data_IF_170187809639
#
_entry.id   IF_170187809639
#
_cell.length_a   1.000
_cell.length_b   1.000
_cell.length_c   1.000
_cell.angle_alpha   90.00
_cell.angle_beta   90.00
_cell.angle_gamma   90.00
#
_symmetry.space_group_name_H-M   'P 1'
#
loop_
_entity.id
_entity.type
_entity.pdbx_description
1 polymer ?
#
# COMPACT_ATOMS: atom_id res chain seq x y z
N UNK A 1 -8.14 1.63 19.72
CA UNK A 1 -7.49 3.05 20.32
C UNK A 1 -7.63 3.10 22.01
N UNK A 2 -6.33 2.60 22.26
CA UNK A 2 -6.13 3.04 23.81
C UNK A 2 -5.40 4.31 23.83
N UNK A 3 -5.65 5.28 24.92
CA UNK A 3 -4.77 6.79 25.05
C UNK A 3 -3.35 5.76 25.52
N UNK A 4 -3.12 4.84 25.85
CA UNK A 4 -1.94 4.34 26.03
C UNK A 4 -0.47 3.56 24.90
N UNK A 5 -0.14 4.34 24.51
CA UNK A 5 0.78 4.40 23.28
C UNK A 5 1.39 2.72 23.48
N UNK A 6 2.25 2.54 24.53
CA UNK A 6 2.40 1.23 25.08
C UNK A 6 1.43 0.37 25.08
N UNK A 7 0.12 -0.03 25.10
CA UNK A 7 -0.84 -0.79 24.66
C UNK A 7 -1.03 -0.76 23.36
N UNK A 8 -1.16 0.08 22.73
CA UNK A 8 -1.33 -0.08 21.38
C UNK A 8 -0.01 -0.71 21.09
N UNK A 9 1.42 -0.41 21.03
CA UNK A 9 2.23 -0.85 20.55
C UNK A 9 2.42 -2.47 21.11
N UNK A 10 2.40 -2.89 22.42
CA UNK A 10 1.82 -4.57 22.89
C UNK A 10 1.31 -5.54 21.93
N UNK A 11 -0.30 -4.82 21.86
CA UNK A 11 -0.77 -5.46 20.74
C UNK A 11 -1.11 -5.28 19.49
N UNK A 12 0.16 -4.38 19.18
CA UNK A 12 0.14 -4.37 17.72
C UNK A 12 1.30 -5.36 17.34
N UNK A 13 2.29 -5.08 18.35
CA UNK A 13 3.31 -6.05 18.31
C UNK A 13 3.04 -7.42 18.25
N UNK A 14 2.33 -8.19 19.04
CA UNK A 14 1.44 -9.49 19.03
C UNK A 14 0.57 -10.27 18.32
N UNK A 15 -0.12 -9.18 17.64
CA UNK A 15 -1.35 -9.44 16.29
C UNK A 15 -0.79 -9.15 15.21
N UNK A 16 0.61 -8.63 14.95
CA UNK A 16 1.01 -8.79 13.27
C UNK A 16 1.88 -9.65 13.53
N UNK A 17 2.85 -9.92 14.79
CA UNK A 17 3.66 -10.82 14.42
C UNK A 17 2.86 -12.72 13.96
N UNK A 18 1.90 -12.42 14.31
CA UNK A 18 1.08 -13.48 13.91
C UNK A 18 0.41 -13.94 13.23
N UNK A 19 0.58 -12.25 12.38
CA UNK A 19 -0.01 -12.31 10.48
C UNK A 19 1.07 -12.04 9.92
N UNK A 20 2.21 -12.59 10.37
CA UNK A 20 3.81 -12.38 10.01
C UNK A 20 4.17 -11.34 9.22
N UNK A 21 3.81 -9.92 9.84
CA UNK A 21 4.14 -8.69 9.68
C UNK A 21 5.15 -7.81 10.78
N UNK A 22 6.39 -7.41 10.08
CA UNK A 22 6.84 -7.01 11.40
C UNK A 22 6.19 -5.49 11.95
N UNK A 23 5.67 -5.73 12.70
CA UNK A 23 5.08 -4.51 13.17
C UNK A 23 5.42 -3.13 13.45
N UNK A 24 6.88 -3.08 14.29
CA UNK A 24 7.43 -1.89 14.60
C UNK A 24 8.15 -1.14 13.00
N UNK A 25 8.55 -2.01 12.33
CA UNK A 25 9.00 -1.90 10.71
C UNK A 25 7.46 -1.29 9.85
N UNK A 26 6.67 -1.64 9.86
CA UNK A 26 5.22 -1.64 9.13
C UNK A 26 4.86 -0.21 9.95
N UNK A 27 4.77 -0.03 10.92
CA UNK A 27 4.23 1.24 11.75
C UNK A 27 5.36 2.53 11.12
N UNK A 28 6.76 2.05 11.16
CA UNK A 28 7.39 3.55 10.75
C UNK A 28 7.98 3.74 9.72
N UNK A 29 7.40 2.57 8.40
CA UNK A 29 7.39 2.81 7.26
C UNK A 29 5.96 3.03 6.68
N UNK A 30 4.92 3.05 7.09
CA UNK A 30 3.42 3.52 7.12
C UNK A 30 2.91 4.94 7.75
N UNK A 31 4.20 5.61 8.66
CA UNK A 31 4.30 7.00 8.75
C UNK A 31 4.83 7.69 8.47
N UNK A 32 5.86 7.43 7.55
CA UNK A 32 6.68 7.83 6.49
C UNK A 32 5.84 7.81 5.25
N UNK A 33 5.09 6.81 4.81
CA UNK A 33 4.19 6.95 3.36
C UNK A 33 2.82 7.92 3.77
N UNK A 34 2.56 8.07 5.30
CA UNK A 34 1.47 9.52 5.42
C UNK A 34 2.33 10.88 5.34
N UNK A 35 3.52 10.45 5.87
CA UNK A 35 4.34 12.18 5.79
C UNK A 35 4.87 12.33 4.04
N UNK A 36 4.57 11.41 3.18
CA UNK A 36 5.20 11.23 1.85
C UNK A 36 4.32 11.28 0.66
N UNK A 37 2.99 10.90 0.61
CA UNK A 37 2.09 9.99 -0.32
C UNK A 37 2.38 10.80 -1.07
N UNK A 38 2.31 10.05 -2.46
CA UNK A 38 2.17 10.78 -3.66
C UNK A 38 3.09 11.46 -4.35
N UNK A 39 4.26 11.41 -3.52
CA UNK A 39 5.71 11.96 -3.87
C UNK A 39 6.82 11.05 -4.32
N UNK A 40 7.63 11.49 -5.48
CA UNK A 40 8.62 10.27 -6.27
C UNK A 40 9.44 10.00 -5.94
N UNK A 41 10.03 10.83 -4.71
CA UNK A 41 10.88 11.08 -4.07
C UNK A 41 10.90 10.76 -2.58
N UNK A 42 9.53 10.74 -1.83
CA UNK A 42 9.84 10.35 -0.55
C UNK A 42 8.59 9.52 -0.07
N UNK A 43 7.62 8.94 -0.83
CA UNK A 43 6.50 7.67 -0.73
C UNK A 43 7.37 6.60 -0.27
N UNK A 44 7.09 5.70 0.72
CA UNK A 44 7.60 4.61 0.56
C UNK A 44 7.06 3.02 0.17
N UNK A 45 5.44 3.08 -0.71
CA UNK A 45 5.04 2.38 -1.15
C UNK A 45 3.96 2.66 -2.52
N UNK A 46 3.92 2.03 -3.31
CA UNK A 46 3.32 2.06 -4.57
C UNK A 46 3.66 3.92 -5.22
N UNK A 47 4.93 3.71 -5.41
CA UNK A 47 5.35 4.70 -6.49
C UNK A 47 5.72 3.71 -7.21
N UNK A 48 5.29 4.85 -8.46
CA UNK A 48 5.07 4.68 -9.94
C UNK A 48 6.33 4.55 -10.46
N UNK A 49 6.97 3.68 -11.62
CA UNK A 49 7.77 3.71 -12.52
C UNK A 49 7.89 5.39 -13.21
N UNK A 50 8.79 6.08 -13.95
CA UNK A 50 8.54 6.84 -14.89
C UNK A 50 9.09 5.98 -16.57
N UNK A 51 7.99 6.76 -17.31
CA UNK A 51 8.39 6.12 -18.42
C UNK A 51 9.81 6.03 -18.96
N UNK A 52 10.58 6.62 -18.55
CA UNK A 52 12.10 6.85 -19.20
C UNK A 52 12.38 5.61 -18.14
N UNK A 53 11.99 5.45 -17.12
CA UNK A 53 12.60 3.92 -16.20
C UNK A 53 12.10 2.64 -16.18
N UNK A 54 10.65 2.64 -17.11
CA UNK A 54 10.02 1.71 -17.76
C UNK A 54 9.69 0.82 -18.72
N UNK A 55 10.97 1.05 -19.99
CA UNK A 55 10.97 0.71 -21.18
C UNK A 55 10.72 -0.33 -21.45
N UNK A 56 10.43 -1.49 -20.47
CA UNK A 56 10.26 -2.63 -20.54
C UNK A 56 8.76 -2.81 -20.75
N UNK A 57 7.79 -2.13 -19.82
CA UNK A 57 6.31 -2.09 -19.68
C UNK A 57 5.50 -1.49 -20.95
N UNK A 58 6.70 -0.15 -21.06
CA UNK A 58 6.26 0.81 -22.55
C UNK A 58 6.48 0.13 -23.88
N UNK A 59 6.49 -0.70 -24.29
CA UNK A 59 6.72 -2.12 -25.24
C UNK A 59 5.31 -2.81 -25.72
N UNK A 60 4.95 -3.10 -26.94
CA UNK A 60 3.99 -2.90 -27.17
C UNK A 60 3.92 -4.70 -26.57
N UNK A 61 4.46 -5.87 -26.25
CA UNK A 61 4.55 -6.80 -25.58
C UNK A 61 4.44 -6.65 -24.36
N UNK A 62 4.61 -5.79 -23.49
CA UNK A 62 4.42 -5.03 -21.68
C UNK A 62 2.77 -5.01 -21.95
N UNK A 63 1.87 -4.84 -22.77
CA UNK A 63 0.56 -4.68 -22.69
C UNK A 63 -0.13 -6.39 -22.81
N UNK A 64 0.59 -6.67 -23.46
CA UNK A 64 -0.14 -8.33 -23.69
C UNK A 64 -0.84 -8.67 -22.33
N UNK A 65 -1.55 -9.48 -22.80
CA UNK A 65 -2.51 -10.20 -21.62
C UNK A 65 -1.70 -11.03 -20.50
N UNK A 66 -1.31 -11.61 -21.30
CA UNK A 66 -0.13 -12.87 -20.42
C UNK A 66 0.88 -12.20 -19.48
N UNK A 67 1.92 -11.05 -19.88
CA UNK A 67 2.04 -10.55 -19.45
C UNK A 67 1.79 -9.62 -17.74
N UNK A 68 0.77 -8.81 -18.01
CA UNK A 68 -0.58 -7.88 -17.13
C UNK A 68 -1.17 -9.50 -16.44
N UNK A 69 -0.98 -10.07 -16.73
CA UNK A 69 -2.18 -11.28 -15.66
C UNK A 69 -0.53 -11.83 -14.96
N UNK A 70 0.55 -12.37 -15.49
CA UNK A 70 1.69 -12.45 -14.53
C UNK A 70 1.75 -11.33 -13.61
N UNK A 71 2.18 -10.07 -13.60
CA UNK A 71 2.34 -9.46 -12.96
C UNK A 71 1.21 -8.91 -11.69
N UNK A 72 0.04 -9.03 -12.34
CA UNK A 72 -1.14 -9.10 -12.20
C UNK A 72 -0.90 -9.83 -10.13
N UNK A 73 -0.77 -11.89 -11.26
CA UNK A 73 -0.45 -13.00 -9.39
C UNK A 73 0.62 -12.54 -9.10
N UNK A 74 1.44 -12.48 -9.78
CA UNK A 74 2.77 -11.90 -8.38
C UNK A 74 1.98 -10.16 -7.67
N UNK A 75 1.49 -9.66 -7.88
CA UNK A 75 1.25 -8.43 -7.28
C UNK A 75 0.03 -8.95 -6.09
N UNK A 76 -0.34 -9.68 -6.27
CA UNK A 76 -2.12 -9.55 -5.46
C UNK A 76 -1.82 -11.34 -4.45
N UNK A 77 -0.12 -11.79 -5.05
CA UNK A 77 0.18 -12.99 -4.16
C UNK A 77 0.94 -13.09 -2.99
N UNK A 78 2.25 -12.18 -3.83
CA UNK A 78 3.51 -12.22 -3.22
C UNK A 78 3.87 -10.56 -3.07
N UNK A 79 3.09 -9.81 -3.80
CA UNK A 79 3.64 -8.34 -3.16
C UNK A 79 3.83 -7.86 -2.01
N UNK A 80 3.06 -8.52 -1.22
CA UNK A 80 3.33 -7.56 0.39
C UNK A 80 4.57 -8.78 0.86
N UNK A 81 5.04 -9.97 0.90
CA UNK A 81 6.38 -10.48 0.84
C UNK A 81 7.82 -9.86 0.26
N UNK A 82 7.04 -9.77 -0.75
CA UNK A 82 8.25 -8.75 -1.96
C UNK A 82 8.43 -7.34 -1.39
N UNK A 83 7.61 -6.95 -0.78
CA UNK A 83 7.30 -5.38 0.15
C UNK A 83 8.28 -5.36 0.73
N UNK A 84 8.08 -6.47 1.57
CA UNK A 84 8.60 -6.25 3.13
C UNK A 84 10.49 -6.49 2.55
N UNK A 85 10.49 -7.85 2.14
CA UNK A 85 12.31 -8.48 1.60
C UNK A 85 12.66 -7.77 0.79
N UNK A 86 12.36 -7.19 -0.16
CA UNK A 86 13.11 -6.08 -1.43
C UNK A 86 12.42 -4.50 -1.41
N UNK A 87 11.61 -3.93 -0.77
CA UNK A 87 11.59 -2.86 -0.37
C UNK A 87 10.51 -3.01 -2.30
N UNK A 88 9.54 -3.71 -2.93
CA UNK A 88 9.42 -3.49 -4.34
C UNK A 88 8.17 -2.01 -4.27
N UNK A 89 8.07 -1.76 -5.52
CA UNK A 89 7.21 -0.41 -5.09
C UNK A 89 7.39 0.65 -4.38
N UNK A 90 8.44 0.46 -3.95
CA UNK A 90 9.03 1.80 -2.70
C UNK A 90 9.54 2.76 -4.03
N UNK A 91 10.22 3.85 -3.18
CA UNK A 91 11.11 4.93 -3.80
C UNK A 91 12.43 4.20 -3.96
N UNK A 92 13.41 4.88 -4.76
CA UNK A 92 14.93 4.45 -4.97
C UNK A 92 15.61 4.76 -4.21
N UNK A 93 16.38 4.07 -3.16
CA UNK A 93 17.43 4.19 -2.07
C UNK A 93 18.83 4.17 -2.91
N UNK A 94 18.84 5.55 -3.50
CA UNK A 94 20.32 5.09 -4.18
C UNK A 94 21.51 5.33 -3.23
N UNK A 95 22.91 4.15 -3.34
CA UNK A 95 23.67 3.73 -2.87
C UNK A 95 23.22 2.49 -1.83
N UNK A 96 22.09 2.05 -2.25
CA UNK A 96 21.63 0.67 -1.49
C UNK A 96 21.38 -0.25 -2.17
N UNK A 97 22.24 -1.42 -2.42
CA UNK A 97 21.77 -2.52 -2.95
C UNK A 97 20.61 -3.60 -2.99
N UNK A 98 20.50 -3.53 -1.10
CA UNK A 98 19.20 -4.45 -1.11
C UNK A 98 18.89 -3.26 0.24
N UNK A 99 17.40 -3.17 0.18
CA UNK A 99 16.24 -2.43 1.16
C UNK A 99 15.21 -2.99 1.79
N UNK A 100 15.02 -3.54 2.77
CA UNK A 100 14.10 -4.40 3.10
C UNK A 100 13.65 -4.13 4.82
N UNK A 101 12.74 -4.01 5.60
CA UNK A 101 11.97 -4.29 6.33
C UNK A 101 12.28 -5.19 7.54
N UNK A 102 13.52 -5.74 7.27
CA UNK A 102 13.76 -6.65 8.29
C UNK A 102 15.23 -6.30 8.65
N UNK A 103 16.22 -5.35 8.11
CA UNK A 103 17.34 -4.73 8.63
C UNK A 103 17.40 -3.39 9.07
N UNK A 104 17.23 -3.56 10.31
CA UNK A 104 17.53 -2.78 11.97
C UNK A 104 17.99 -0.95 11.34
N UNK A 105 18.90 -0.86 10.34
CA UNK A 105 19.78 0.25 10.00
C UNK A 105 19.54 0.01 8.39
N UNK A 106 18.65 -0.60 7.26
CA UNK A 106 18.47 0.10 6.45
C UNK A 106 17.70 1.52 5.98
N UNK A 107 18.16 1.93 4.88
CA UNK A 107 18.25 3.21 5.35
C UNK A 107 16.32 3.89 5.26
N UNK A 108 15.36 3.41 5.04
CA UNK A 108 13.74 3.52 5.78
C UNK A 108 13.91 3.77 7.39
N UNK A 109 14.73 3.62 7.96
CA UNK A 109 14.54 3.75 9.27
C UNK A 109 15.33 4.41 9.90
N UNK A 110 14.91 5.53 10.69
CA UNK A 110 16.19 6.29 11.72
C UNK A 110 16.76 5.21 12.95
N UNK A 111 17.68 5.40 12.98
CA UNK A 111 18.77 5.05 14.09
C UNK A 111 18.24 5.08 15.55
N UNK A 112 17.10 5.76 16.18
CA UNK A 112 16.44 5.09 16.83
C UNK A 112 15.39 4.36 16.83
N UNK A 113 14.85 3.89 15.81
CA UNK A 113 14.10 2.56 15.23
C UNK A 113 14.35 1.25 15.15
N UNK A 114 16.36 1.15 15.03
CA UNK A 114 16.82 0.17 14.83
C UNK A 114 16.38 -0.91 15.90
N UNK A 115 16.05 -0.57 17.07
CA UNK A 115 15.97 -1.52 18.32
C UNK A 115 14.28 -2.13 18.00
N UNK A 116 13.57 -1.41 17.62
CA UNK A 116 12.48 -1.92 17.95
C UNK A 116 11.75 -2.36 16.44
N UNK A 117 13.06 -2.52 15.19
CA UNK A 117 12.34 -3.31 14.06
C UNK A 117 13.36 -4.96 14.35
N UNK A 118 14.92 -4.67 15.04
CA UNK A 118 14.81 -5.93 15.95
C UNK A 118 14.15 -6.44 16.24
N UNK A 119 13.11 -5.71 17.55
CA UNK A 119 11.98 -6.40 18.21
C UNK A 119 11.07 -6.97 17.44
N UNK A 120 10.50 -6.31 16.37
CA UNK A 120 9.86 -6.94 15.48
C UNK A 120 10.15 -7.86 14.67
N UNK A 121 11.79 -8.39 14.03
CA UNK A 121 12.05 -9.80 13.80
C UNK A 121 12.15 -10.46 14.76
N UNK A 122 12.35 -10.05 16.21
CA UNK A 122 12.00 -11.33 17.34
C UNK A 122 10.85 -11.95 17.22
N UNK A 123 9.53 -11.13 17.15
CA UNK A 123 8.11 -11.46 17.19
C UNK A 123 8.26 -12.49 15.84
N UNK A 124 8.63 -12.44 14.46
CA UNK A 124 8.26 -13.18 13.73
C UNK A 124 9.35 -14.76 13.45
N UNK A 125 10.53 -14.53 14.43
CA UNK A 125 11.22 -15.77 14.61
C UNK A 125 10.27 -16.27 15.45
N UNK A 126 9.56 -15.93 16.86
CA UNK A 126 9.05 -16.48 17.73
C UNK A 126 7.74 -17.01 17.46
N UNK A 127 6.77 -16.77 15.96
CA UNK A 127 5.87 -16.76 15.50
C UNK A 127 6.01 -17.92 14.12
N UNK A 128 7.41 -18.10 13.61
CA UNK A 128 8.07 -19.21 13.01
C UNK A 128 8.37 -20.21 13.74
N UNK A 129 8.56 -20.02 14.79
CA UNK A 129 9.07 -21.53 16.19
C UNK A 129 7.57 -22.33 16.43
N UNK A 130 6.28 -21.37 16.54
CA UNK A 130 5.40 -21.78 17.15
C UNK A 130 4.37 -22.53 15.82
N UNK A 131 4.40 -22.06 14.93
CA UNK A 131 3.92 -22.69 13.01
C UNK A 131 4.80 -23.98 13.19
N UNK A 132 6.08 -23.94 13.54
CA UNK A 132 7.26 -25.02 13.03
C UNK A 132 6.67 -26.07 14.10
N UNK A 133 6.68 -26.07 14.96
CA UNK A 133 5.94 -26.80 16.15
C UNK A 133 5.22 -27.11 15.99
N UNK A 134 3.93 -26.48 15.37
CA UNK A 134 2.39 -26.85 15.30
C UNK A 134 2.77 -28.06 13.57
N UNK A 135 3.11 -27.20 12.99
CA UNK A 135 3.70 -28.10 11.92
C UNK A 135 3.73 -29.71 12.18
N UNK A 136 4.81 -29.79 13.03
CA UNK A 136 5.48 -31.20 13.44
C UNK A 136 4.00 -31.98 14.31
N UNK A 137 3.08 -31.25 15.30
CA UNK A 137 2.39 -31.45 16.01
C UNK A 137 0.65 -32.14 15.15
N UNK A 138 0.56 -31.41 13.97
CA UNK A 138 -0.94 -31.47 13.47
C UNK A 138 -0.25 -31.69 12.06
N UNK A 139 0.75 -31.60 11.30
CA UNK A 139 1.19 -31.42 9.88
C UNK A 139 0.90 -30.54 9.12
N UNK A 140 1.90 -30.43 8.06
CA UNK A 140 2.06 -29.25 7.78
C UNK A 140 0.99 -28.61 6.18
N UNK A 141 -0.34 -29.51 6.39
CA UNK A 141 -1.22 -29.78 5.29
C UNK A 141 -2.53 -28.91 6.63
N UNK A 142 -2.34 -29.14 7.64
CA UNK A 142 -3.14 -28.36 8.31
C UNK A 142 -2.60 -26.75 8.97
N UNK A 143 -1.39 -26.94 9.21
CA UNK A 143 -0.53 -25.19 8.91
C UNK A 143 -1.01 -24.74 7.87
N UNK A 144 -0.93 -25.01 6.47
CA UNK A 144 -1.08 -24.75 5.26
C UNK A 144 -2.38 -24.12 4.87
N UNK A 145 -3.60 -24.91 5.74
CA UNK A 145 -5.02 -25.10 5.65
C UNK A 145 -6.01 -23.64 7.03
N UNK A 146 -5.02 -23.88 8.05
CA UNK A 146 -5.85 -22.85 9.24
C UNK A 146 -4.69 -21.94 8.92
N UNK A 147 -3.49 -21.67 8.63
CA UNK A 147 -2.90 -20.27 9.00
C UNK A 147 -2.27 -19.68 7.62
N UNK A 148 -1.34 -20.43 7.05
CA UNK A 148 -1.22 -19.64 5.86
C UNK A 148 -2.32 -19.63 4.64
N UNK A 149 -2.72 -20.24 4.56
CA UNK A 149 -3.69 -19.35 3.47
C UNK A 149 -4.58 -18.43 3.78
N UNK A 150 -5.23 -18.55 5.27
CA UNK A 150 -5.44 -17.64 5.88
C UNK A 150 -4.90 -15.97 6.37
N UNK A 151 -3.89 -15.87 6.28
CA UNK A 151 -2.59 -14.82 6.13
C UNK A 151 -2.44 -14.73 4.87
N UNK A 152 -2.42 -15.42 3.98
CA UNK A 152 -2.33 -15.29 2.43
C UNK A 152 -3.69 -14.04 2.01
N UNK A 153 -4.88 -14.76 2.50
CA UNK A 153 -5.94 -14.14 1.92
C UNK A 153 -6.06 -12.78 2.80
N UNK A 154 -5.63 -12.30 3.71
CA UNK A 154 -5.59 -11.14 4.37
C UNK A 154 -4.34 -10.29 3.57
N UNK A 155 -3.04 -10.61 3.25
CA UNK A 155 -2.46 -10.02 2.26
C UNK A 155 -2.75 -9.81 0.92
N UNK A 156 -3.76 -10.67 0.46
CA UNK A 156 -4.17 -10.45 -0.99
C UNK A 156 -5.40 -9.21 -0.70
N UNK A 157 -6.13 -8.86 0.45
CA UNK A 157 -6.78 -7.90 0.48
C UNK A 157 -6.33 -6.61 0.82
N UNK A 158 -4.97 -6.33 2.09
CA UNK A 158 -3.98 -5.55 2.26
C UNK A 158 -3.44 -5.21 0.98
N UNK A 159 -3.11 -5.61 -0.01
CA UNK A 159 -2.60 -5.10 -1.12
C UNK A 159 -3.60 -4.98 -1.75
N UNK A 160 -4.61 -5.25 -2.02
CA UNK A 160 -5.81 -4.66 -3.35
C UNK A 160 -6.31 -3.66 -2.90
N UNK A 161 -6.62 -3.29 -1.01
CA UNK A 161 -7.56 -1.83 -0.73
C UNK A 161 -5.86 -1.04 -0.93
N UNK A 162 -4.91 -1.30 -0.53
CA UNK A 162 -4.27 0.16 -0.72
C UNK A 162 -3.47 0.12 -2.43
N UNK A 163 -3.61 -0.46 -3.31
CA UNK A 163 -3.15 -0.25 -4.54
C UNK A 163 -4.22 0.83 -4.65
N UNK A 164 -6.05 0.02 -4.88
CA UNK A 164 -7.01 0.71 -4.90
C UNK A 164 -6.99 2.33 -4.46
N UNK A 165 -6.71 2.47 -3.52
CA UNK A 165 -6.57 4.23 -2.42
C UNK A 165 -5.74 4.63 -3.25
N UNK A 166 -4.62 4.42 -3.94
CA UNK A 166 -2.90 4.76 -4.51
C UNK A 166 -3.14 5.04 -5.75
N UNK A 167 -3.87 4.30 -6.45
CA UNK A 167 -4.05 3.91 -7.90
C UNK A 167 -4.76 4.08 -8.43
N UNK A 168 -5.04 5.30 -9.38
CA UNK A 168 -6.41 5.75 -9.91
C UNK A 168 -5.69 6.61 -11.21
N UNK A 169 -6.22 6.71 -12.16
CA UNK A 169 -6.00 7.48 -13.84
C UNK A 169 -5.62 9.18 -13.29
N UNK A 170 -7.28 9.65 -12.16
CA UNK A 170 -7.58 10.48 -11.53
C UNK A 170 -6.41 11.40 -10.45
N UNK A 171 -5.68 10.00 -10.08
CA UNK A 171 -4.60 10.19 -8.92
C UNK A 171 -3.09 11.09 -9.67
N UNK A 172 -2.81 12.08 -9.38
CA UNK A 172 -1.42 12.17 -9.72
C UNK A 172 -0.18 11.92 -8.65
N UNK A 173 0.93 12.22 -9.09
CA UNK A 173 2.03 12.20 -8.86
C UNK A 173 3.13 13.27 -8.68
N UNK A 174 4.07 13.84 -7.87
CA UNK A 174 4.55 15.11 -7.82
C UNK A 174 5.78 14.58 -7.44
N UNK A 175 6.57 15.42 -8.07
CA UNK A 175 8.65 15.58 -7.96
C UNK A 175 8.37 17.49 -7.54
N UNK A 176 10.34 16.92 -6.75
CA UNK A 176 10.13 18.43 -6.19
C UNK A 176 9.08 18.91 -5.84
N UNK A 177 9.70 20.55 -5.86
CA UNK A 177 8.66 21.68 -4.82
C UNK A 177 7.05 21.28 -5.62
N UNK A 178 6.83 20.96 -6.52
CA UNK A 178 5.40 20.40 -6.64
C UNK A 178 4.82 19.76 -5.78
N UNK A 179 5.42 18.85 -4.91
CA UNK A 179 4.61 18.17 -4.20
C UNK A 179 5.08 19.01 -2.77
N UNK A 180 3.54 18.76 -1.70
CA UNK A 180 3.65 19.46 -0.47
C UNK A 180 2.54 18.14 0.48
N UNK A 181 2.52 18.07 1.78
CA UNK A 181 2.02 16.91 2.56
C UNK A 181 0.00 17.16 1.84
N UNK A 182 -0.35 18.24 1.77
CA UNK A 182 -1.55 17.95 1.65
C UNK A 182 -2.18 17.91 0.01
N UNK A 183 -1.11 18.38 -0.79
CA UNK A 183 -1.39 17.49 -2.26
C UNK A 183 -1.22 15.94 -2.07
N UNK A 184 0.13 15.32 -1.71
CA UNK A 184 -0.19 13.76 -0.98
C UNK A 184 -1.32 13.39 -0.18
N UNK A 185 -1.81 14.13 0.46
CA UNK A 185 -2.69 13.13 1.28
C UNK A 185 -4.06 13.47 0.49
N UNK A 186 -4.73 14.19 -0.28
CA UNK A 186 -5.70 14.20 -0.96
C UNK A 186 -5.46 13.10 -2.35
N UNK A 187 -4.48 12.73 -2.70
CA UNK A 187 -4.62 12.06 -3.99
C UNK A 187 -4.29 10.67 -3.58
N UNK A 188 -5.93 10.73 -2.92
CA UNK A 188 -6.05 9.06 -2.51
C UNK A 188 -7.58 8.95 -3.00
N UNK A 189 -7.86 7.74 -3.06
CA UNK A 189 -9.12 7.45 -3.67
C UNK A 189 -9.97 6.76 -2.27
N UNK A 190 -11.42 7.28 -2.15
CA UNK A 190 -11.94 6.61 -1.22
C UNK A 190 -13.32 5.79 -2.13
N UNK A 191 -13.69 4.65 -1.80
CA UNK A 191 -14.28 3.09 -2.56
C UNK A 191 -15.38 2.44 -1.66
N UNK A 192 -16.49 1.89 -2.03
CA UNK A 192 -17.14 1.24 -1.34
C UNK A 192 -17.15 0.21 -2.40
N UNK A 193 -16.60 -1.13 -1.19
CA UNK A 193 -16.98 -2.83 -1.70
C UNK A 193 -18.47 -3.03 -1.08
N UNK A 194 -19.24 -2.31 -0.81
CA UNK A 194 -20.32 -2.74 -0.37
C UNK A 194 -20.36 -2.84 1.20
N UNK A 195 -21.74 -2.46 1.92
CA UNK A 195 -21.89 -2.04 3.31
C UNK A 195 -21.46 -3.12 4.16
N UNK A 196 -21.60 -4.30 4.00
CA UNK A 196 -21.02 -6.02 4.68
C UNK A 196 -19.54 -5.67 4.71
N UNK A 197 -18.56 -5.35 3.50
CA UNK A 197 -17.31 -5.56 3.40
C UNK A 197 -16.44 -4.42 3.89
N UNK A 198 -17.54 -3.21 3.48
CA UNK A 198 -16.94 -1.53 3.86
C UNK A 198 -16.69 -1.82 5.70
N UNK A 199 -17.49 -2.52 6.45
CA UNK A 199 -17.80 -2.97 7.25
C UNK A 199 -16.45 -3.88 8.45
N UNK A 200 -16.88 -4.83 7.52
CA UNK A 200 -15.22 -5.94 7.98
C UNK A 200 -14.00 -5.27 8.05
N UNK A 201 -14.13 -4.49 7.04
CA UNK A 201 -12.33 -3.58 6.48
C UNK A 201 -12.62 -2.55 7.48
N UNK A 202 -13.48 -2.28 8.79
CA UNK A 202 -13.44 -1.19 9.10
C UNK A 202 -13.71 0.55 9.02
N UNK A 203 -14.27 0.32 7.90
CA UNK A 203 -14.25 1.73 7.09
C UNK A 203 -13.45 2.29 6.01
N UNK A 204 -12.02 1.43 6.54
CA UNK A 204 -10.88 2.02 5.53
C UNK A 204 -11.15 2.53 4.07
N UNK A 205 -11.65 0.85 3.34
CA UNK A 205 -11.86 1.23 1.98
C UNK A 205 -12.27 2.77 2.16
N UNK A 206 -13.42 3.15 2.50
CA UNK A 206 -13.93 4.51 1.79
C UNK A 206 -14.16 5.31 3.09
N UNK A 207 -13.29 5.18 3.98
CA UNK A 207 -12.56 6.79 4.64
C UNK A 207 -10.78 6.75 5.04
N UNK A 208 -10.42 6.75 3.49
CA UNK A 208 -8.93 6.89 3.38
C UNK A 208 -8.53 7.91 3.32
N UNK A 209 -9.13 8.93 2.70
CA UNK A 209 -8.99 9.78 2.31
C UNK A 209 -8.77 10.77 4.02
N UNK A 210 -10.04 10.76 4.71
CA UNK A 210 -9.46 10.84 6.02
C UNK A 210 -8.16 10.51 6.58
N UNK A 211 -8.56 9.36 6.82
CA UNK A 211 -7.05 8.12 7.37
C UNK A 211 -5.40 9.70 6.38
N UNK A 212 -5.55 9.73 5.62
CA UNK A 212 -4.52 9.99 5.23
C UNK A 212 -4.49 11.72 6.00
N UNK A 213 -5.39 12.41 5.63
CA UNK A 213 -5.26 13.73 6.63
C UNK A 213 -5.03 13.68 7.81
N UNK A 214 -5.22 12.66 8.45
CA UNK A 214 -5.74 12.48 10.30
C UNK A 214 -5.79 11.26 10.26
N UNK A 215 -4.12 10.43 9.87
CA UNK A 215 -4.35 9.57 10.47
C UNK A 215 -3.71 8.75 11.95
N UNK A 216 -4.19 10.04 12.87
CA UNK A 216 -4.25 9.43 14.21
C UNK A 216 -5.65 10.07 14.52
N UNK A 217 -6.40 9.68 13.68
CA UNK A 217 -8.18 9.41 14.25
C UNK A 217 -8.55 7.91 13.99
N UNK A 218 -8.84 7.48 15.07
CA UNK A 218 -9.46 5.93 15.89
C UNK A 218 -10.60 5.39 14.19
N UNK A 219 -10.55 4.57 13.77
CA UNK A 219 -11.16 3.75 12.52
C UNK A 219 -12.50 3.88 12.73
N UNK A 220 -13.09 3.87 13.95
CA UNK A 220 -14.63 4.17 14.57
C UNK A 220 -15.22 4.93 14.58
N UNK A 221 -14.45 6.65 14.19
CA UNK A 221 -14.24 8.13 14.26
C UNK A 221 -14.40 8.60 12.78
N UNK A 222 -14.00 7.18 12.17
CA UNK A 222 -13.17 7.84 10.81
C UNK A 222 -14.51 8.19 9.57
N UNK A 223 -15.27 7.38 10.06
CA UNK A 223 -16.98 8.06 8.78
C UNK A 223 -17.31 9.17 9.47
N UNK A 224 -17.13 9.26 10.94
CA UNK A 224 -17.85 10.67 11.30
C UNK A 224 -16.88 12.16 10.55
N UNK A 225 -15.53 11.42 10.83
CA UNK A 225 -14.66 12.69 10.09
C UNK A 225 -14.38 12.87 8.70
N UNK A 226 -14.75 11.89 7.94
CA UNK A 226 -15.03 11.41 6.22
C UNK A 226 -16.01 12.55 5.92
N UNK A 227 -17.35 12.37 6.52
CA UNK A 227 -18.93 13.23 6.41
C UNK A 227 -18.71 14.48 6.74
N UNK A 228 -17.51 14.88 8.09
CA UNK A 228 -17.42 16.37 8.25
C UNK A 228 -16.43 16.50 6.94
N UNK A 229 -15.64 16.40 6.42
CA UNK A 229 -14.73 17.04 5.98
C UNK A 229 -14.48 16.92 4.34
N UNK A 230 -15.41 16.07 3.68
CA UNK A 230 -16.04 15.78 1.88
C UNK A 230 -17.02 17.40 1.59
N UNK A 231 -17.64 17.86 2.64
CA UNK A 231 -17.69 19.20 2.24
C UNK A 231 -16.62 20.05 1.79
N UNK A 232 -15.64 20.45 2.69
CA UNK A 232 -14.77 21.30 2.32
C UNK A 232 -13.73 20.92 1.67
N UNK A 233 -13.71 19.86 1.24
CA UNK A 233 -12.97 19.29 0.31
C UNK A 233 -13.06 19.67 -1.40
N UNK A 234 -14.53 19.48 -1.06
CA UNK A 234 -15.59 19.61 -2.65
C UNK A 234 -14.63 18.82 -3.84
N UNK A 235 -14.55 19.26 -4.87
CA UNK A 235 -13.74 18.71 -6.11
C UNK A 235 -12.65 17.52 -6.03
N UNK A 236 -12.14 18.27 -4.73
CA UNK A 236 -10.92 17.38 -4.04
C UNK A 236 -10.50 16.06 -3.91
N UNK A 237 -11.95 15.97 -3.10
CA UNK A 237 -12.61 14.80 -2.40
C UNK A 237 -12.66 13.70 -3.58
N UNK A 238 -11.59 12.68 -3.89
CA UNK A 238 -11.42 11.83 -4.84
C UNK A 238 -11.94 10.29 -4.35
N UNK A 239 -12.88 9.89 -5.35
CA UNK A 239 -14.26 8.74 -5.03
C UNK A 239 -14.46 7.45 -5.83
N UNK A 240 -14.46 6.56 -5.84
CA UNK A 240 -14.61 5.70 -6.94
C UNK A 240 -15.66 4.92 -7.05
N UNK A 241 -16.78 4.82 -7.74
CA UNK A 241 -18.28 3.64 -7.02
C UNK A 241 -18.22 3.01 -8.00
N UNK A 242 -17.08 2.52 -8.96
CA UNK A 242 -16.67 1.25 -9.72
C UNK A 242 -16.84 0.09 -8.71
N UNK A 243 -17.57 -1.51 -8.87
CA UNK A 243 -17.20 -2.51 -8.36
C UNK A 243 -16.03 -3.14 -8.07
N UNK A 244 -15.49 -3.12 -7.14
CA UNK A 244 -14.08 -3.72 -6.48
C UNK A 244 -13.53 -4.21 -7.78
N UNK A 245 -13.81 -5.31 -8.52
CA UNK A 245 -13.01 -6.12 -9.26
C UNK A 245 -12.97 -5.63 -10.97
N UNK A 246 -13.85 -4.79 -11.16
CA UNK A 246 -13.89 -3.92 -11.99
C UNK A 246 -12.99 -2.51 -12.43
N UNK A 247 -12.62 -2.18 -11.06
CA UNK A 247 -11.76 -1.13 -10.85
C UNK A 247 -10.33 -1.66 -10.55
N UNK A 248 -10.29 -3.29 -10.14
CA UNK A 248 -9.38 -3.33 -10.00
C UNK A 248 -8.50 -3.89 -11.44
N UNK A 249 -9.23 -4.24 -12.18
CA UNK A 249 -8.73 -4.98 -13.60
C UNK A 249 -8.16 -3.48 -14.17
N UNK A 250 -8.85 -3.04 -14.43
CA UNK A 250 -9.27 -1.31 -15.43
C UNK A 250 -8.05 -0.62 -14.79
N UNK A 251 -7.84 -0.20 -13.55
CA UNK A 251 -6.85 0.49 -12.79
C UNK A 251 -5.23 -0.02 -12.94
N UNK A 252 -5.44 -1.55 -12.52
CA UNK A 252 -4.05 -2.18 -13.03
C UNK A 252 -3.84 -2.26 -14.08
N UNK A 253 -4.78 -1.92 -15.66
CA UNK A 253 -4.60 -2.08 -17.12
C UNK A 253 -3.99 -0.43 -17.51
N UNK A 254 -4.53 0.53 -16.87
CA UNK A 254 -4.33 2.30 -16.86
C UNK A 254 -3.30 2.52 -16.22
N UNK A 255 -2.76 2.06 -15.48
CA UNK A 255 -2.28 2.92 -14.64
C UNK A 255 -0.23 2.32 -14.24
N UNK A 256 0.01 2.20 -15.60
CA UNK A 256 1.57 1.42 -15.58
C UNK A 256 2.60 1.91 -15.33
N UNK A 257 2.81 3.63 -15.60
CA UNK A 257 3.89 4.47 -15.33
C UNK A 257 3.04 5.90 -15.26
N UNK A 258 3.54 7.02 -15.02
CA UNK A 258 3.53 7.91 -14.94
C UNK A 258 4.35 8.60 -15.47
N UNK A 259 4.34 9.86 -16.05
CA UNK A 259 4.82 11.24 -16.91
C UNK A 259 4.37 12.35 -16.83
N UNK A 260 5.05 13.34 -16.93
CA UNK A 260 4.78 14.81 -17.29
C UNK A 260 3.84 14.92 -17.93
N UNK A 261 3.25 15.45 -18.01
CA UNK A 261 1.85 16.49 -19.17
C UNK A 261 2.73 17.07 -19.54
N UNK A 262 3.01 17.52 -20.67
CA UNK A 262 3.71 18.95 -21.13
C UNK A 262 2.80 20.26 -20.80
N UNK A 263 2.01 20.25 -20.42
CA UNK A 263 1.10 21.43 -20.12
C UNK A 263 0.78 21.81 -18.38
N UNK A 264 1.33 20.93 -17.62
CA UNK A 264 0.62 20.82 -16.39
C UNK A 264 2.06 21.32 -15.48
N UNK A 265 3.09 21.53 -15.73
CA UNK A 265 4.23 22.16 -14.88
C UNK A 265 5.17 20.56 -15.09
N UNK A 266 7.22 20.85 -15.00
CA UNK A 266 7.62 19.99 -15.03
C UNK A 266 7.40 18.64 -13.41
N UNK A 267 6.89 19.32 -12.56
CA UNK A 267 6.87 18.44 -11.20
C UNK A 267 5.34 17.33 -11.12
N UNK A 268 4.66 17.74 -11.71
CA UNK A 268 3.21 17.04 -11.51
C UNK A 268 3.30 15.63 -12.41
N UNK A 269 3.13 14.79 -12.61
CA UNK A 269 3.07 13.06 -13.24
C UNK A 269 1.69 12.38 -13.10
N UNK A 270 1.16 11.98 -14.57
CA UNK A 270 -0.19 11.76 -14.65
C UNK A 270 0.23 10.32 -15.24
N UNK A 271 -0.66 9.51 -14.67
CA UNK A 271 -0.53 7.90 -15.17
C UNK A 271 -0.74 8.12 -16.52
N UNK A 272 -0.33 7.61 -17.49
CA UNK A 272 -0.23 6.77 -18.99
C UNK A 272 -1.27 6.02 -19.18
N UNK A 273 -2.86 6.50 -19.35
CA UNK A 273 -3.80 5.44 -19.70
C UNK A 273 -3.27 4.52 -21.45
N UNK A 274 -3.48 3.87 -21.07
CA UNK A 274 -3.43 3.08 -22.77
C UNK A 274 -4.11 3.34 -23.70
N UNK A 275 -4.71 3.95 -24.52
CA UNK A 275 -5.40 4.59 -25.88
C UNK A 275 -6.21 2.97 -26.36
N UNK A 276 -5.91 1.71 -25.67
CA UNK A 276 -6.97 0.52 -26.10
C UNK A 276 -7.96 0.34 -24.97
N UNK A 277 -7.58 1.15 -23.72
CA UNK A 277 -8.45 1.02 -22.63
C UNK A 277 -9.49 2.50 -22.57
N UNK A 278 -9.60 2.96 -23.37
CA UNK A 278 -10.32 4.24 -23.82
C UNK A 278 -11.46 3.78 -24.98
N UNK A 279 -11.34 2.87 -25.99
CA UNK A 279 -12.18 2.84 -26.57
C UNK A 279 -13.62 2.15 -26.25
N UNK A 280 -13.86 1.78 -25.30
CA UNK A 280 -15.06 1.57 -24.22
C UNK A 280 -15.31 2.41 -23.56
N UNK A 281 -16.18 3.17 -23.11
CA UNK A 281 -16.95 3.70 -22.54
C UNK A 281 -18.33 4.54 -23.74
#
# INVERSE_FOLDING_TARGET
FSASPLLNDVVGFVVHSLLGVPYFSWKYTHARHHGGTNSMERDEVFVPVTAQNAPLLDKPWGYSLPVRLTYFVITFTAGWPLYLALNVASREHKGHWLVNHFTPWAPIFNKREAFYVALSDLGLVAVGAVVWKAAQAAGWAAVAKYYIVPVMVVNFWLVMITFLQHTHPSVPHYSGEDWTWLKGALSTVDRSFGYTLDRIFHRIVDTHVAHHLFSYIPFYHAEEATNAIKPLLGEHYLVDHRPIFQALWQDWGKCRYVDSEEATGKGVLWWKVDPICTKRD
#
